data_IF_656553391768
#
_entry.id   IF_656553391768
#
_cell.length_a   1.000
_cell.length_b   1.000
_cell.length_c   1.000
_cell.angle_alpha   90.00
_cell.angle_beta   90.00
_cell.angle_gamma   90.00
#
_symmetry.space_group_name_H-M   'P 1'
#
loop_
_entity.id
_entity.type
_entity.pdbx_description
1 polymer ?
#
# COMPACT_ATOMS: atom_id res chain seq x y z
N UNK A 1 22.33 -10.60 5.08
CA UNK A 1 21.44 -11.95 5.56
C UNK A 1 20.20 -11.49 6.47
N UNK A 2 20.56 -10.39 7.44
CA UNK A 2 19.67 -10.09 8.71
C UNK A 2 17.82 -9.45 7.92
N UNK A 3 18.06 -9.01 7.03
CA UNK A 3 17.30 -7.84 5.74
C UNK A 3 16.60 -9.23 5.28
N UNK A 4 17.07 -9.79 4.63
CA UNK A 4 16.93 -11.19 3.81
C UNK A 4 16.09 -12.10 5.01
N UNK A 5 16.01 -12.22 5.94
CA UNK A 5 15.70 -13.21 7.22
C UNK A 5 14.14 -12.25 7.54
N UNK A 6 14.25 -11.06 8.07
CA UNK A 6 13.63 -10.19 8.56
C UNK A 6 12.15 -10.31 7.37
N UNK A 7 12.72 -10.01 6.34
CA UNK A 7 11.60 -9.91 4.96
C UNK A 7 10.83 -11.43 5.05
N UNK A 8 11.46 -12.27 5.05
CA UNK A 8 11.04 -13.87 4.96
C UNK A 8 10.27 -14.14 6.64
N UNK A 9 10.56 -13.88 7.65
CA UNK A 9 9.88 -14.43 8.89
C UNK A 9 9.19 -13.25 8.69
N UNK A 10 8.38 -12.05 8.58
CA UNK A 10 7.74 -11.28 9.42
C UNK A 10 6.71 -11.00 8.04
N UNK A 11 6.80 -11.07 6.86
CA UNK A 11 6.23 -10.69 5.68
C UNK A 11 5.90 -11.76 4.97
N UNK A 12 6.57 -12.99 5.22
CA UNK A 12 6.09 -14.07 4.75
C UNK A 12 6.74 -14.10 3.39
N UNK A 13 7.68 -13.35 2.54
CA UNK A 13 8.45 -13.46 1.54
C UNK A 13 9.00 -14.51 1.09
N UNK A 14 9.19 -14.91 -0.10
CA UNK A 14 10.33 -16.38 -0.37
C UNK A 14 11.85 -15.90 -0.83
N UNK A 15 12.53 -16.25 -0.19
CA UNK A 15 13.50 -16.15 0.28
C UNK A 15 14.68 -16.24 -0.52
N UNK A 16 14.14 -16.96 -2.30
CA UNK A 16 14.49 -17.55 -3.36
C UNK A 16 14.08 -16.21 -3.91
N UNK A 17 13.52 -15.51 -3.99
CA UNK A 17 13.00 -14.70 -4.71
C UNK A 17 13.61 -13.07 -4.48
N UNK A 18 14.21 -13.01 -3.05
CA UNK A 18 14.69 -11.89 -3.03
C UNK A 18 16.07 -11.70 -2.82
N UNK A 19 16.42 -13.48 -3.11
CA UNK A 19 17.99 -13.63 -3.27
C UNK A 19 18.13 -13.30 -4.98
N UNK A 20 17.23 -13.81 -5.26
CA UNK A 20 17.09 -13.81 -7.40
C UNK A 20 16.88 -12.30 -7.98
N UNK A 21 16.32 -11.24 -7.00
CA UNK A 21 16.46 -9.93 -7.34
C UNK A 21 17.46 -9.15 -6.65
N UNK A 22 18.41 -9.32 -6.11
CA UNK A 22 19.60 -8.93 -5.75
C UNK A 22 20.25 -9.66 -5.98
N UNK A 23 20.52 -10.46 -7.00
CA UNK A 23 21.62 -11.57 -7.81
C UNK A 23 21.41 -11.05 -9.21
N UNK A 24 20.80 -10.60 -9.73
CA UNK A 24 20.46 -10.05 -11.03
C UNK A 24 20.97 -9.13 -11.51
N UNK A 25 21.80 -9.09 -12.53
CA UNK A 25 22.55 -8.05 -13.40
C UNK A 25 21.93 -6.67 -13.46
N UNK A 26 20.26 -6.81 -14.12
CA UNK A 26 20.14 -5.98 -14.56
C UNK A 26 19.31 -4.85 -13.23
N UNK A 27 19.40 -5.87 -11.83
CA UNK A 27 18.59 -5.17 -11.07
C UNK A 27 19.59 -4.85 -9.55
N UNK A 28 20.68 -5.33 -9.82
CA UNK A 28 21.75 -5.04 -8.81
C UNK A 28 22.41 -3.75 -8.80
N UNK A 29 22.41 -3.36 -9.53
CA UNK A 29 21.97 -1.81 -10.29
C UNK A 29 21.40 -0.60 -9.57
N UNK A 30 20.33 -0.93 -9.84
CA UNK A 30 19.12 -0.34 -9.59
C UNK A 30 19.16 0.32 -7.87
N UNK A 31 18.72 1.52 -7.26
CA UNK A 31 19.33 1.92 -6.37
C UNK A 31 17.90 1.79 -5.23
N UNK A 32 16.42 1.00 -6.24
CA UNK A 32 16.00 0.57 -5.33
C UNK A 32 15.05 -0.69 -6.26
N UNK A 33 14.21 -1.68 -5.23
CA UNK A 33 13.89 -2.56 -6.17
C UNK A 33 12.36 -2.87 -4.90
N UNK A 34 10.82 -3.39 -6.23
CA UNK A 34 10.36 -3.36 -5.57
C UNK A 34 9.96 -4.82 -5.23
N UNK A 35 9.80 -5.04 -3.88
CA UNK A 35 10.14 -6.45 -3.53
C UNK A 35 8.60 -6.74 -3.45
N UNK A 36 7.67 -6.06 -3.10
CA UNK A 36 6.01 -6.49 -2.56
C UNK A 36 5.43 -5.30 -2.54
N UNK A 37 3.83 -5.70 -3.18
CA UNK A 37 3.07 -4.61 -3.18
C UNK A 37 1.80 -4.71 -2.96
N UNK A 38 0.66 -3.95 -2.39
CA UNK A 38 0.03 -4.21 -1.41
C UNK A 38 -0.47 -4.58 -0.17
N UNK A 39 0.99 -4.57 0.56
CA UNK A 39 1.06 -4.97 1.85
C UNK A 39 0.42 -4.22 2.54
N UNK A 40 -0.66 -5.04 4.00
CA UNK A 40 -1.44 -4.44 4.98
C UNK A 40 -0.15 -3.26 5.88
N UNK A 41 -1.33 -2.21 6.19
CA UNK A 41 -0.52 -1.68 7.12
C UNK A 41 -0.24 -2.49 8.52
N UNK A 42 -1.05 -3.18 8.82
CA UNK A 42 -0.83 -4.21 10.21
C UNK A 42 0.54 -5.18 9.88
N UNK A 43 1.25 -5.62 8.82
CA UNK A 43 2.19 -6.11 8.24
C UNK A 43 3.12 -5.00 8.09
N UNK A 44 3.10 -3.79 7.92
CA UNK A 44 4.36 -3.05 8.06
C UNK A 44 4.59 -2.66 9.26
N UNK A 45 3.57 -2.59 10.61
CA UNK A 45 3.85 -1.88 11.85
C UNK A 45 4.67 -3.58 12.58
N UNK A 46 3.83 -4.82 12.27
CA UNK A 46 4.97 -5.84 12.65
C UNK A 46 6.54 -5.56 12.02
N UNK A 47 6.65 -5.59 10.73
CA UNK A 47 7.90 -5.75 10.51
C UNK A 47 8.82 -3.93 11.33
N UNK A 48 8.62 -3.37 11.22
CA UNK A 48 8.45 -1.90 12.16
C UNK A 48 9.01 -2.06 13.67
N UNK A 49 8.33 -3.04 14.24
CA UNK A 49 8.31 -3.57 15.89
C UNK A 49 9.46 -4.47 15.85
N UNK A 50 9.88 -5.57 14.79
CA UNK A 50 10.34 -6.81 14.88
C UNK A 50 11.88 -6.05 14.33
N UNK A 51 11.83 -4.81 13.63
CA UNK A 51 13.73 -4.22 13.65
C UNK A 51 13.44 -3.20 14.72
N UNK A 52 12.99 -2.79 15.52
CA UNK A 52 12.67 -1.34 16.61
C UNK A 52 13.32 -2.44 17.73
N UNK A 53 13.12 -3.75 17.94
CA UNK A 53 12.73 -4.49 19.24
C UNK A 53 14.48 -5.01 19.36
N UNK A 54 15.22 -4.66 20.98
CA UNK A 54 16.36 -4.71 21.12
C UNK A 54 16.18 -5.61 22.47
N UNK A 55 17.51 -5.38 23.05
CA UNK A 55 17.45 -6.10 24.44
C UNK A 55 16.16 -6.01 25.70
N UNK A 56 15.88 -4.75 25.78
CA UNK A 56 15.27 -4.33 26.86
C UNK A 56 13.39 -5.49 26.44
N UNK A 57 13.05 -5.78 24.93
CA UNK A 57 12.03 -5.76 24.57
C UNK A 57 12.17 -7.90 25.04
N UNK A 58 13.45 -8.22 25.28
CA UNK A 58 13.81 -9.82 25.82
C UNK A 58 14.24 -10.49 24.98
N UNK A 59 14.93 -10.16 24.04
CA UNK A 59 16.05 -10.51 23.21
C UNK A 59 16.86 -11.19 23.56
N UNK A 60 17.70 -12.00 23.07
CA UNK A 60 19.90 -12.25 23.59
C UNK A 60 20.47 -10.98 22.75
N UNK A 61 21.37 -10.24 23.12
CA UNK A 61 22.14 -9.83 22.78
C UNK A 61 23.08 -10.02 21.36
N UNK A 62 22.64 -11.27 20.70
CA UNK A 62 23.04 -11.97 19.71
C UNK A 62 21.91 -11.25 18.68
N UNK A 63 20.59 -11.59 19.00
CA UNK A 63 19.62 -11.15 18.22
C UNK A 63 19.04 -9.45 18.54
N UNK A 64 19.38 -9.03 19.10
CA UNK A 64 19.20 -7.47 18.91
C UNK A 64 20.53 -6.92 18.29
N UNK A 65 21.63 -7.41 18.36
CA UNK A 65 22.22 -6.94 17.13
C UNK A 65 22.25 -7.24 15.30
N UNK A 66 21.73 -8.62 15.58
CA UNK A 66 20.95 -9.19 13.77
C UNK A 66 19.97 -8.07 13.70
N UNK A 67 18.75 -7.42 14.69
CA UNK A 67 17.82 -6.71 14.69
C UNK A 67 18.29 -5.27 13.34
N UNK A 68 19.37 -4.91 14.51
CA UNK A 68 20.11 -3.73 14.35
C UNK A 68 20.63 -3.30 13.25
N UNK A 69 20.85 -4.61 12.52
CA UNK A 69 21.41 -5.01 11.16
C UNK A 69 20.41 -5.04 10.08
N UNK A 70 19.46 -5.09 9.96
CA UNK A 70 18.24 -4.57 8.92
C UNK A 70 18.31 -3.67 8.83
N UNK A 71 18.49 -3.08 7.01
CA UNK A 71 19.30 -1.79 6.58
C UNK A 71 18.30 -2.24 4.88
N UNK A 72 17.75 -1.07 4.65
CA UNK A 72 17.75 -0.82 3.03
C UNK A 72 16.01 -1.30 2.72
N UNK A 73 15.29 -1.03 3.86
CA UNK A 73 13.73 -1.91 3.44
C UNK A 73 13.04 -0.01 3.95
N UNK A 74 12.45 -0.20 2.90
CA UNK A 74 11.22 1.26 3.38
C UNK A 74 9.97 0.97 3.11
N UNK A 75 9.01 1.65 3.11
CA UNK A 75 7.61 1.42 3.14
C UNK A 75 6.90 2.54 2.29
N UNK A 76 6.59 2.40 1.14
CA UNK A 76 5.58 3.52 0.37
C UNK A 76 4.40 3.40 0.91
N UNK A 77 3.38 4.37 1.06
CA UNK A 77 2.12 4.35 1.22
C UNK A 77 1.53 4.19 -0.06
N UNK A 78 0.38 3.70 -0.33
CA UNK A 78 -0.01 3.45 -1.35
C UNK A 78 -2.03 3.59 -1.39
N UNK A 79 -2.50 3.98 -1.93
CA UNK A 79 -4.24 3.61 -1.58
C UNK A 79 -4.95 2.89 -2.89
N UNK A 80 -5.24 1.95 -2.20
CA UNK A 80 -6.32 0.96 -3.00
C UNK A 80 -7.43 1.36 -2.99
N UNK A 81 -8.40 1.62 -4.02
CA UNK A 81 -9.56 1.34 -3.72
C UNK A 81 -10.23 -0.23 -3.53
N UNK A 82 -11.02 -0.23 -2.74
CA UNK A 82 -11.88 -1.42 -2.29
C UNK A 82 -13.05 -1.50 -2.75
N UNK A 83 -14.08 -1.83 -3.07
CA UNK A 83 -15.26 -2.43 -3.22
C UNK A 83 -15.60 -3.31 -2.02
N UNK A 84 -16.40 -2.96 -0.82
CA UNK A 84 -17.05 -3.77 -0.02
C UNK A 84 -17.88 -4.74 -0.43
N UNK A 85 -18.68 -4.47 -1.00
CA UNK A 85 -19.72 -4.88 -1.53
C UNK A 85 -19.65 -5.94 -3.18
N UNK A 86 -18.17 -6.19 -3.16
CA UNK A 86 -18.19 -6.72 -4.51
C UNK A 86 -19.06 -6.06 -6.10
N UNK A 87 -19.29 -6.87 -6.97
CA UNK A 87 -20.07 -6.42 -7.61
C UNK A 87 -21.08 -5.73 -7.20
N UNK A 88 -21.49 -5.33 -6.45
CA UNK A 88 -23.46 -4.74 -6.38
C UNK A 88 -23.13 -3.42 -7.27
N UNK A 89 -23.84 -3.33 -7.68
CA UNK A 89 -24.02 -1.87 -8.25
C UNK A 89 -23.17 -1.17 -9.05
N UNK A 90 -21.95 -2.06 -9.84
CA UNK A 90 -20.39 -1.87 -10.07
C UNK A 90 -21.01 -1.16 -11.76
N UNK A 91 -22.03 -1.16 -12.60
CA UNK A 91 -22.21 -0.24 -13.55
C UNK A 91 -22.46 1.12 -13.21
N UNK A 92 -23.15 1.29 -12.32
CA UNK A 92 -23.46 2.50 -11.59
C UNK A 92 -22.25 3.18 -10.72
N UNK A 93 -22.11 2.27 -9.81
CA UNK A 93 -20.63 2.64 -9.17
C UNK A 93 -19.28 3.19 -9.80
N UNK A 94 -19.04 2.61 -10.56
CA UNK A 94 -17.72 2.59 -11.80
C UNK A 94 -16.87 1.71 -10.80
N UNK A 95 -15.93 2.46 -11.70
CA UNK A 95 -14.53 1.67 -11.36
C UNK A 95 -13.15 2.48 -11.72
N UNK A 96 -11.94 2.91 -10.48
CA UNK A 96 -10.93 3.14 -10.65
C UNK A 96 -9.61 2.52 -11.51
N UNK A 97 -9.28 2.77 -12.58
CA UNK A 97 -8.02 2.18 -13.35
C UNK A 97 -6.63 2.58 -12.21
N UNK A 98 -6.56 3.04 -11.81
CA UNK A 98 -5.38 3.77 -11.45
C UNK A 98 -5.78 4.87 -10.50
N UNK A 99 -4.73 4.82 -9.55
CA UNK A 99 -5.07 6.22 -8.26
C UNK A 99 -5.88 7.02 -8.61
N UNK A 100 -5.73 7.87 -9.24
CA UNK A 100 -6.49 9.07 -9.86
C UNK A 100 -7.06 9.38 -10.80
N UNK A 101 -7.54 7.77 -11.65
CA UNK A 101 -7.68 7.71 -12.84
C UNK A 101 -9.36 6.83 -12.96
N UNK A 102 -10.92 7.13 -12.79
CA UNK A 102 -11.90 6.33 -12.74
C UNK A 102 -12.54 6.63 -14.04
N UNK A 103 -12.63 5.98 -14.72
CA UNK A 103 -13.11 6.05 -16.37
C UNK A 103 -14.71 5.85 -16.53
N UNK A 104 -15.73 5.72 -15.45
CA UNK A 104 -17.36 5.17 -15.72
C UNK A 104 -17.55 5.19 -14.37
N UNK A 105 -18.99 5.80 -14.52
CA UNK A 105 -20.36 5.76 -13.01
C UNK A 105 -19.82 6.95 -12.37
N UNK A 106 -20.20 6.71 -11.12
CA UNK A 106 -20.36 7.94 -10.56
C UNK A 106 -18.90 8.33 -10.08
N UNK A 107 -17.78 7.14 -10.11
CA UNK A 107 -16.32 7.24 -9.74
C UNK A 107 -16.07 8.41 -11.06
N UNK A 108 -16.03 7.92 -12.40
CA UNK A 108 -15.67 9.14 -13.44
C UNK A 108 -16.44 10.36 -13.34
N UNK A 109 -17.27 10.28 -12.84
CA UNK A 109 -18.48 11.57 -13.03
C UNK A 109 -17.70 12.89 -12.05
N UNK A 110 -17.42 12.08 -10.60
CA UNK A 110 -17.04 13.00 -9.51
C UNK A 110 -15.44 12.33 -9.35
N UNK A 111 -14.96 12.31 -10.70
CA UNK A 111 -13.73 11.61 -10.38
C UNK A 111 -12.71 12.94 -9.63
N UNK A 112 -12.99 14.12 -9.98
CA UNK A 112 -12.25 15.89 -9.45
C UNK A 112 -12.92 15.94 -8.30
N UNK A 113 -13.97 15.18 -7.85
CA UNK A 113 -14.42 15.39 -5.93
C UNK A 113 -13.82 14.99 -5.06
N UNK A 114 -13.64 13.85 -5.60
CA UNK A 114 -13.14 12.02 -4.83
C UNK A 114 -12.10 11.94 -4.51
N UNK A 115 -11.09 12.52 -5.43
CA UNK A 115 -9.84 12.38 -5.83
C UNK A 115 -9.26 13.49 -4.88
N UNK A 116 -7.82 13.10 -4.21
CA UNK A 116 -7.35 14.31 -3.18
C UNK A 116 -6.47 15.30 -4.36
N UNK A 117 -5.36 15.76 -3.37
CA UNK A 117 -3.65 16.23 -3.67
C UNK A 117 -3.03 16.32 -2.93
N UNK A 118 -2.21 15.41 -3.96
CA UNK A 118 -1.01 14.65 -3.17
C UNK A 118 -0.15 15.52 -2.20
N UNK A 119 0.60 15.29 -1.40
CA UNK A 119 1.56 15.87 -0.72
C UNK A 119 2.48 16.24 -1.33
N UNK A 120 3.50 16.99 -0.90
CA UNK A 120 4.71 16.92 -1.88
C UNK A 120 6.07 17.16 -0.87
N UNK A 121 6.93 16.25 -0.43
CA UNK A 121 7.98 16.79 0.45
C UNK A 121 9.48 17.07 -0.64
N UNK A 122 10.02 18.00 -0.02
CA UNK A 122 11.13 18.63 -0.38
C UNK A 122 12.66 18.25 0.93
N UNK A 123 13.44 17.99 0.53
CA UNK A 123 14.93 18.18 1.13
C UNK A 123 15.54 18.85 0.28
N UNK A 124 16.45 19.80 1.38
CA UNK A 124 17.56 20.20 0.68
C UNK A 124 18.92 20.17 1.65
N UNK A 125 19.80 20.08 1.40
CA UNK A 125 20.87 20.85 2.29
C UNK A 125 21.20 22.34 2.33
N UNK A 126 21.41 22.66 3.53
CA UNK A 126 21.61 23.86 4.21
C UNK A 126 23.03 24.48 4.30
N UNK A 127 23.19 25.61 4.22
CA UNK A 127 24.79 25.59 4.39
C UNK A 127 25.49 25.23 5.29
N UNK A 128 24.93 24.50 6.79
CA UNK A 128 25.44 24.57 7.56
C UNK A 128 25.91 22.51 7.36
N UNK A 129 25.22 22.30 6.60
CA UNK A 129 25.27 21.00 5.65
C UNK A 129 23.97 19.86 6.90
N UNK A 130 22.71 20.47 7.00
CA UNK A 130 21.95 19.86 7.73
C UNK A 130 21.00 19.66 6.37
N UNK A 131 19.99 18.83 7.17
CA UNK A 131 19.13 18.36 5.99
C UNK A 131 17.72 18.76 6.33
N UNK A 132 17.09 20.12 5.82
CA UNK A 132 16.07 20.80 5.89
C UNK A 132 15.09 20.13 5.03
N UNK A 133 14.14 20.32 5.14
CA UNK A 133 12.32 19.73 5.15
C UNK A 133 11.43 20.01 4.98
N UNK A 134 11.06 20.59 3.69
CA UNK A 134 9.38 21.29 3.88
C UNK A 134 8.69 20.22 3.27
N UNK A 135 7.64 19.84 4.08
CA UNK A 135 6.77 19.34 3.84
C UNK A 135 4.85 20.02 3.47
N UNK A 136 4.48 19.60 2.57
CA UNK A 136 3.22 20.26 1.92
C UNK A 136 2.08 18.62 2.49
N UNK A 137 1.43 18.98 3.07
CA UNK A 137 0.05 17.68 3.61
C UNK A 137 -0.26 17.58 2.08
N UNK A 138 -0.56 16.52 2.04
CA UNK A 138 -1.60 15.85 0.98
C UNK A 138 -3.54 16.68 1.72
N UNK A 139 -4.01 16.70 0.65
CA UNK A 139 -5.67 17.11 0.62
C UNK A 139 -6.60 16.19 0.12
N UNK A 140 -7.06 15.21 1.46
CA UNK A 140 -8.10 14.40 0.82
C UNK A 140 -9.22 14.95 0.25
N UNK A 141 -9.58 13.57 -0.77
CA UNK A 141 -10.64 14.13 -1.89
C UNK A 141 -11.92 14.20 -0.78
N UNK A 142 -13.15 14.24 -1.25
CA UNK A 142 -14.56 14.29 -0.84
C UNK A 142 -15.10 13.69 -0.80
N UNK A 143 -15.84 13.03 -0.02
CA UNK A 143 -17.03 11.53 0.19
C UNK A 143 -18.62 11.84 -0.58
N UNK A 144 -19.03 11.05 -1.29
CA UNK A 144 -20.30 11.48 -1.69
C UNK A 144 -21.10 10.16 -1.00
N UNK A 145 -21.93 10.75 -0.95
CA UNK A 145 -23.30 10.11 -0.65
C UNK A 145 -24.47 9.58 -1.46
N UNK A 146 -24.33 8.62 -2.03
CA UNK A 146 -25.73 8.01 -2.92
C UNK A 146 -26.81 7.69 -2.01
N UNK A 147 -28.14 7.83 -2.69
CA UNK A 147 -29.57 7.10 -2.69
C UNK A 147 -29.17 5.29 -2.93
N UNK A 148 -28.66 5.53 -3.21
CA UNK A 148 -28.57 3.40 -3.57
C UNK A 148 -28.62 3.04 -2.41
N UNK A 149 -30.19 1.92 -2.44
CA UNK A 149 -30.04 0.74 -0.95
C UNK A 149 -29.38 -0.41 -1.43
N UNK A 150 -28.18 -0.62 -0.98
CA UNK A 150 -27.33 -1.71 -1.13
C UNK A 150 -28.24 -3.03 -1.22
N UNK A 151 -28.99 -3.15 -0.12
CA UNK A 151 -29.93 -3.84 0.13
C UNK A 151 -31.31 -4.30 -0.83
N UNK A 152 -31.75 -3.75 -1.58
CA UNK A 152 -32.36 -4.01 -2.42
C UNK A 152 -31.75 -4.05 -4.36
N UNK A 153 -30.71 -3.32 -4.15
CA UNK A 153 -30.11 -3.31 -5.03
C UNK A 153 -29.02 -5.38 -4.97
N UNK A 154 -28.93 -5.64 -4.26
CA UNK A 154 -28.39 -7.27 -4.34
C UNK A 154 -29.86 -8.06 -4.24
N UNK A 155 -30.99 -7.71 -3.65
CA UNK A 155 -31.85 -8.08 -4.23
C UNK A 155 -32.42 -9.10 -5.90
N UNK A 156 -32.45 -7.42 -6.29
CA UNK A 156 -32.80 -7.65 -7.81
C UNK A 156 -31.34 -8.01 -8.45
N UNK A 157 -30.12 -7.79 -8.45
CA UNK A 157 -29.08 -8.29 -9.40
C UNK A 157 -29.39 -9.96 -9.13
N UNK A 158 -29.59 -10.58 -7.99
CA UNK A 158 -29.91 -11.60 -7.52
C UNK A 158 -30.90 -12.41 -8.51
N UNK A 159 -32.08 -11.82 -8.63
CA UNK A 159 -32.89 -12.36 -9.91
C UNK A 159 -32.49 -12.03 -10.93
N UNK A 160 -31.79 -10.81 -11.43
CA UNK A 160 -31.52 -10.51 -12.87
C UNK A 160 -30.88 -11.54 -12.91
N UNK A 161 -29.60 -12.27 -11.88
CA UNK A 161 -28.48 -13.12 -12.64
C UNK A 161 -29.50 -14.33 -12.65
N UNK A 162 -30.53 -14.84 -12.14
CA UNK A 162 -30.75 -16.31 -12.08
C UNK A 162 -31.57 -16.05 -13.50
N UNK A 163 -31.83 -15.03 -14.14
CA UNK A 163 -33.02 -15.19 -15.52
C UNK A 163 -31.40 -14.97 -16.33
N UNK A 164 -30.33 -14.65 -16.49
CA UNK A 164 -29.66 -14.75 -17.41
C UNK A 164 -29.16 -16.34 -17.49
N UNK A 165 -29.01 -17.36 -16.38
CA UNK A 165 -28.59 -18.40 -16.33
C UNK A 165 -29.69 -19.58 -16.55
N UNK A 166 -30.87 -19.24 -17.48
CA UNK A 166 -32.08 -19.83 -17.48
C UNK A 166 -32.58 -20.11 -18.77
#
# INVERSE_FOLDING_TARGET
>A
EPTIKALTEVLGLEEEKIRSLLSDSDTSQSQYQIVTKQLSMDKKKEFEAYEEADEDSGLSASQAKERANIKGVWFEEDYLRTYPFNEAACDTIGFTLDRDVADSGLEGYYNSTLTGVDGRQYGYINNDSDVEQTIIPATNGKSIQTSIDIGAQQIVEKYVNGFKEA
#
